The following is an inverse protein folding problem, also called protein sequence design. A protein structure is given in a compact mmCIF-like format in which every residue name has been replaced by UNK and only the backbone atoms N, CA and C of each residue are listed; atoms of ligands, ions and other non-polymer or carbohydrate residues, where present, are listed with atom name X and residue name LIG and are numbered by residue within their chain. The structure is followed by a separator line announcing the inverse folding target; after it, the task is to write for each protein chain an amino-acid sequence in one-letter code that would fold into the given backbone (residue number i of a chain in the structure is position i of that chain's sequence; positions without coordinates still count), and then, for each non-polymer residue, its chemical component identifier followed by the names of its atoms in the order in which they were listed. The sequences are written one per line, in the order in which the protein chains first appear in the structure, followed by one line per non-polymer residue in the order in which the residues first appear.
data_IF_260407179569
#
_entry.id   IF_260407179569
#
_cell.length_a   1.000
_cell.length_b   1.000
_cell.length_c   1.000
_cell.angle_alpha   90.00
_cell.angle_beta   90.00
_cell.angle_gamma   90.00
#
_symmetry.space_group_name_H-M   'P 1'
#
loop_
_entity.id
_entity.type
_entity.pdbx_description
1 polymer ?
#
# COMPACT_ATOMS: atom_id res chain seq x y z
N UNK A 1 73.62 -29.43 -76.84
CA UNK A 1 72.66 -30.17 -75.65
C UNK A 1 72.80 -29.88 -74.68
N UNK A 2 73.67 -28.94 -74.26
CA UNK A 2 73.14 -28.61 -72.67
C UNK A 2 72.31 -27.29 -72.72
N UNK A 3 72.05 -26.21 -73.93
CA UNK A 3 70.46 -25.79 -73.73
C UNK A 3 69.26 -26.16 -73.55
N UNK A 4 69.18 -27.44 -73.79
CA UNK A 4 67.90 -27.94 -73.57
C UNK A 4 67.87 -28.94 -72.35
N UNK A 5 68.49 -29.31 -72.16
CA UNK A 5 68.74 -29.92 -70.23
C UNK A 5 68.54 -28.31 -69.36
N UNK A 6 68.45 -27.11 -69.46
CA UNK A 6 68.66 -26.06 -68.21
C UNK A 6 66.74 -25.86 -69.11
N UNK A 7 66.53 -26.39 -70.04
CA UNK A 7 64.95 -25.81 -70.45
C UNK A 7 64.25 -26.41 -69.57
N UNK A 8 64.45 -28.05 -69.88
CA UNK A 8 63.56 -28.69 -69.17
C UNK A 8 63.47 -29.11 -67.62
N UNK A 9 64.72 -28.47 -67.19
CA UNK A 9 64.62 -27.93 -65.54
C UNK A 9 63.71 -26.74 -65.35
N UNK A 10 63.69 -26.08 -65.81
CA UNK A 10 62.75 -24.64 -65.86
C UNK A 10 61.14 -24.93 -65.89
N UNK A 11 61.22 -26.15 -66.84
CA UNK A 11 59.81 -26.25 -67.48
C UNK A 11 58.87 -26.99 -66.28
N UNK A 12 59.96 -28.26 -65.53
CA UNK A 12 59.66 -29.11 -64.63
C UNK A 12 59.21 -28.20 -63.44
N UNK A 13 59.98 -27.03 -63.26
CA UNK A 13 60.34 -26.13 -61.86
C UNK A 13 58.47 -25.31 -61.86
N UNK A 14 57.76 -25.36 -62.74
CA UNK A 14 56.71 -23.99 -63.07
C UNK A 14 55.31 -25.03 -62.51
N UNK A 15 55.20 -26.16 -62.30
CA UNK A 15 54.29 -27.15 -62.03
C UNK A 15 53.25 -27.22 -60.49
N UNK A 16 54.46 -26.61 -60.07
CA UNK A 16 54.40 -26.25 -58.05
C UNK A 16 53.36 -25.45 -57.93
N UNK A 17 51.64 -25.82 -58.41
CA UNK A 17 50.40 -25.49 -58.29
C UNK A 17 50.48 -25.51 -56.64
N UNK A 18 50.80 -24.64 -56.01
CA UNK A 18 50.40 -24.28 -54.38
C UNK A 18 48.71 -24.62 -54.41
N UNK A 19 48.33 -25.78 -53.64
CA UNK A 19 47.10 -26.11 -52.94
C UNK A 19 46.88 -25.95 -51.88
N UNK A 20 46.27 -25.17 -51.01
CA UNK A 20 45.74 -24.87 -50.05
C UNK A 20 47.10 -23.60 -49.26
N UNK A 21 45.73 -22.39 -49.12
CA UNK A 21 45.60 -21.57 -48.29
C UNK A 21 43.70 -21.38 -48.03
N UNK A 22 42.86 -22.03 -48.18
CA UNK A 22 41.52 -21.78 -47.98
C UNK A 22 41.21 -21.53 -46.22
N UNK A 23 41.47 -20.21 -45.99
CA UNK A 23 41.94 -19.51 -44.54
C UNK A 23 40.64 -20.16 -43.79
N UNK A 24 40.08 -20.88 -42.52
CA UNK A 24 39.07 -20.92 -41.67
C UNK A 24 38.23 -20.02 -41.59
N UNK A 25 37.24 -19.55 -41.90
CA UNK A 25 36.25 -18.68 -41.94
C UNK A 25 36.74 -18.22 -41.04
N UNK A 26 36.81 -17.33 -40.41
CA UNK A 26 36.74 -16.16 -38.81
C UNK A 26 35.14 -16.44 -38.54
N UNK A 27 34.33 -17.40 -37.68
CA UNK A 27 33.49 -17.41 -37.23
C UNK A 27 33.84 -16.18 -36.33
N UNK A 28 32.33 -15.10 -36.25
CA UNK A 28 32.36 -14.10 -35.92
C UNK A 28 32.20 -14.61 -33.83
N UNK A 29 32.56 -13.61 -33.20
CA UNK A 29 32.95 -14.62 -31.79
C UNK A 29 31.36 -14.42 -31.61
N UNK A 30 30.82 -15.32 -30.81
CA UNK A 30 29.58 -15.85 -30.30
C UNK A 30 29.51 -14.55 -29.94
N UNK A 31 28.29 -14.13 -30.31
CA UNK A 31 27.81 -12.95 -29.51
C UNK A 31 27.29 -13.22 -27.96
N UNK A 32 27.89 -12.54 -27.22
CA UNK A 32 27.67 -12.63 -25.69
C UNK A 32 26.56 -12.32 -25.61
N UNK A 33 25.60 -12.59 -25.25
CA UNK A 33 24.49 -12.65 -24.28
C UNK A 33 24.22 -12.41 -23.40
N UNK A 34 24.12 -11.18 -22.42
CA UNK A 34 24.41 -11.15 -21.09
C UNK A 34 23.88 -12.25 -20.49
N UNK A 35 23.69 -13.14 -19.83
CA UNK A 35 23.15 -13.82 -19.14
C UNK A 35 22.31 -12.72 -18.08
N UNK A 36 20.53 -13.24 -17.90
CA UNK A 36 19.67 -12.12 -17.28
C UNK A 36 20.53 -12.78 -15.65
N UNK A 37 20.95 -12.19 -14.90
CA UNK A 37 21.03 -12.22 -13.57
C UNK A 37 19.94 -11.56 -12.99
N UNK A 38 19.35 -11.75 -12.55
CA UNK A 38 18.27 -11.94 -11.50
C UNK A 38 18.37 -10.21 -10.65
N UNK A 39 17.39 -9.31 -10.93
CA UNK A 39 17.36 -8.16 -10.56
C UNK A 39 16.06 -7.68 -9.76
N UNK A 40 16.31 -6.79 -8.99
CA UNK A 40 15.11 -5.66 -8.57
C UNK A 40 14.62 -4.97 -9.03
N UNK A 41 15.23 -4.43 -10.42
CA UNK A 41 14.54 -3.29 -11.07
C UNK A 41 13.52 -3.82 -11.99
N UNK A 42 12.47 -3.32 -11.74
CA UNK A 42 10.95 -2.89 -11.88
C UNK A 42 10.10 -2.43 -11.86
N UNK A 43 8.38 -2.58 -12.48
CA UNK A 43 7.60 -1.96 -11.82
C UNK A 43 7.17 -3.35 -11.07
N UNK A 44 6.56 -3.24 -10.21
CA UNK A 44 5.48 -4.08 -9.02
C UNK A 44 4.03 -3.52 -8.53
N UNK A 45 3.25 -4.54 -8.27
CA UNK A 45 1.71 -4.22 -7.92
C UNK A 45 1.19 -5.05 -7.26
N UNK A 46 0.60 -4.72 -6.09
CA UNK A 46 -0.38 -6.08 -5.56
C UNK A 46 -1.52 -5.50 -5.19
N UNK A 47 -2.45 -6.10 -4.63
CA UNK A 47 -3.69 -5.45 -3.59
C UNK A 47 -3.80 -6.61 -2.68
N UNK A 48 -4.58 -6.30 -1.41
CA UNK A 48 -5.33 -6.92 -0.38
C UNK A 48 -6.29 -6.98 -0.09
N UNK A 49 -7.14 -7.95 0.60
CA UNK A 49 -8.48 -7.67 0.86
C UNK A 49 -8.82 -8.88 1.94
N UNK A 50 -9.42 -8.41 3.02
CA UNK A 50 -9.98 -8.86 3.99
C UNK A 50 -11.25 -8.55 4.98
N UNK A 51 -11.29 -9.39 5.72
CA UNK A 51 -12.59 -9.27 6.58
C UNK A 51 -11.84 -9.47 8.25
N UNK A 52 -11.57 -8.51 8.80
CA UNK A 52 -11.54 -8.05 10.62
C UNK A 52 -13.02 -8.70 11.16
N UNK A 53 -13.03 -8.93 12.10
CA UNK A 53 -14.20 -9.31 13.47
C UNK A 53 -13.20 -9.41 14.49
N UNK A 54 -14.21 -8.86 15.96
CA UNK A 54 -13.94 -8.83 17.07
C UNK A 54 -15.24 -9.31 17.84
N UNK A 55 -14.65 -9.97 18.74
CA UNK A 55 -15.75 -10.67 19.96
C UNK A 55 -15.66 -9.21 21.12
N UNK A 56 -15.17 -8.11 20.95
CA UNK A 56 -15.27 -7.07 21.71
C UNK A 56 -16.72 -6.29 21.72
N UNK A 57 -17.44 -6.45 22.71
CA UNK A 57 -18.77 -5.96 22.78
C UNK A 57 -18.77 -4.88 23.60
N UNK A 58 -18.02 -3.85 23.19
CA UNK A 58 -18.11 -2.00 24.12
C UNK A 58 -19.61 -1.55 24.05
N UNK A 59 -20.11 -1.72 25.26
CA UNK A 59 -21.03 -1.22 25.44
C UNK A 59 -21.37 -0.35 26.82
N UNK A 60 -20.10 0.38 26.56
CA UNK A 60 -20.18 1.59 27.95
C UNK A 60 -20.99 2.70 27.14
N UNK A 61 -22.27 2.99 28.25
CA UNK A 61 -22.83 4.00 28.15
C UNK A 61 -22.07 5.47 28.33
N UNK A 62 -22.08 6.51 27.42
CA UNK A 62 -21.45 7.43 27.91
C UNK A 62 -22.51 8.25 28.61
N UNK A 63 -22.42 8.61 29.95
CA UNK A 63 -23.58 9.13 30.47
C UNK A 63 -22.18 10.98 30.79
N UNK A 64 -23.59 12.00 30.60
CA UNK A 64 -22.81 13.05 30.59
C UNK A 64 -24.06 13.97 31.88
N UNK A 65 -23.33 14.04 32.98
CA UNK A 65 -23.97 15.24 33.97
C UNK A 65 -23.90 16.63 33.38
N UNK A 66 -25.48 17.55 33.14
CA UNK A 66 -25.72 18.28 33.29
C UNK A 66 -26.23 19.26 34.08
N UNK A 67 -25.27 20.36 34.13
CA UNK A 67 -25.73 21.20 35.39
C UNK A 67 -26.75 22.17 34.93
N UNK A 68 -27.39 22.50 36.18
CA UNK A 68 -28.65 23.13 36.20
C UNK A 68 -28.68 24.80 35.49
N UNK A 69 -27.13 25.24 35.75
CA UNK A 69 -27.20 26.23 34.88
C UNK A 69 -27.10 26.14 33.29
N UNK A 70 -26.73 24.95 32.97
CA UNK A 70 -26.96 24.55 31.38
C UNK A 70 -28.19 24.83 30.47
N UNK A 71 -29.59 24.88 31.72
CA UNK A 71 -30.98 25.40 31.32
C UNK A 71 -31.77 23.98 30.11
N UNK A 72 -30.71 23.06 30.12
CA UNK A 72 -31.46 22.05 29.17
C UNK A 72 -32.30 20.98 30.23
N UNK A 73 -32.33 20.98 31.04
CA UNK A 73 -33.85 20.48 32.27
C UNK A 73 -34.32 21.35 33.01
N UNK A 74 -35.32 20.97 33.47
CA UNK A 74 -36.67 21.86 34.15
C UNK A 74 -37.17 21.25 34.79
N UNK A 75 -37.90 22.02 36.08
CA UNK A 75 -38.81 21.14 37.22
C UNK A 75 -40.29 20.77 35.90
N UNK A 76 -40.59 20.00 36.38
CA UNK A 76 -42.29 19.45 36.28
C UNK A 76 -42.95 20.45 36.29
N UNK A 77 -42.91 21.87 36.93
CA UNK A 77 -43.86 23.22 36.25
C UNK A 77 -43.33 24.05 35.57
N UNK A 78 -42.30 23.78 34.76
CA UNK A 78 -41.06 24.43 33.79
C UNK A 78 -40.71 25.86 34.08
N UNK A 79 -41.12 25.89 35.53
CA UNK A 79 -40.45 27.22 36.19
C UNK A 79 -39.04 27.42 36.48
N UNK A 80 -38.09 26.48 36.39
CA UNK A 80 -36.55 26.34 36.80
C UNK A 80 -35.97 25.69 36.48
N UNK A 81 -34.25 25.80 36.37
CA UNK A 81 -33.53 25.10 35.89
C UNK A 81 -33.34 23.71 37.12
N UNK A 82 -32.79 22.58 36.54
CA UNK A 82 -32.99 21.44 37.41
C UNK A 82 -31.43 20.34 36.78
N UNK A 83 -30.45 20.47 37.36
CA UNK A 83 -29.88 19.44 37.05
C UNK A 83 -30.46 17.90 36.60
N UNK A 84 -29.58 17.40 35.77
CA UNK A 84 -30.06 15.89 35.35
C UNK A 84 -29.07 15.43 34.26
N UNK A 85 -29.29 14.34 34.17
CA UNK A 85 -28.05 13.33 33.32
C UNK A 85 -28.58 12.87 32.49
N UNK A 86 -27.91 12.96 30.79
CA UNK A 86 -27.67 12.85 29.70
C UNK A 86 -26.99 11.27 29.21
N UNK A 87 -27.70 9.88 28.82
CA UNK A 87 -27.10 8.66 28.78
C UNK A 87 -27.26 8.78 26.92
N UNK A 88 -26.32 8.60 26.70
CA UNK A 88 -25.88 7.84 25.26
C UNK A 88 -25.51 6.14 25.08
N UNK A 89 -26.49 5.12 24.61
CA UNK A 89 -26.08 3.59 24.15
C UNK A 89 -24.64 3.98 22.89
N UNK A 90 -23.80 3.55 23.23
CA UNK A 90 -22.96 2.84 22.13
C UNK A 90 -22.58 1.49 22.16
N UNK A 91 -23.38 0.71 21.19
CA UNK A 91 -22.90 -0.18 20.27
C UNK A 91 -22.10 -0.28 19.10
N UNK A 92 -20.72 -0.48 19.46
CA UNK A 92 -19.70 -0.47 18.29
C UNK A 92 -19.53 -2.12 17.96
N UNK A 93 -20.05 -2.07 16.46
CA UNK A 93 -19.39 -3.32 16.16
C UNK A 93 -18.30 -2.84 15.29
N UNK A 94 -17.05 -3.36 15.77
CA UNK A 94 -15.84 -3.27 14.74
C UNK A 94 -15.57 -4.61 13.69
N UNK A 95 -16.72 -5.32 13.03
CA UNK A 95 -16.50 -5.73 12.03
C UNK A 95 -16.27 -5.26 11.12
N UNK A 96 -15.71 -5.55 9.75
CA UNK A 96 -15.50 -4.53 8.59
C UNK A 96 -14.71 -5.19 7.26
N UNK A 97 -14.95 -5.36 6.07
CA UNK A 97 -14.59 -5.12 5.44
C UNK A 97 -12.62 -4.31 5.25
N UNK A 98 -11.41 -4.63 5.38
CA UNK A 98 -10.77 -4.32 4.53
C UNK A 98 -10.09 -4.84 3.11
N UNK A 99 -9.31 -3.73 2.57
CA UNK A 99 -8.79 -3.55 1.43
C UNK A 99 -7.76 -2.95 0.82
N UNK A 100 -7.31 -3.27 0.01
CA UNK A 100 -5.96 -1.63 -0.75
C UNK A 100 -5.13 -2.43 -2.04
N UNK A 101 -4.50 -1.75 -2.15
CA UNK A 101 -3.18 -1.86 -3.14
C UNK A 101 -2.28 -1.12 -2.95
N UNK A 102 -0.84 -1.58 -3.54
CA UNK A 102 0.61 -1.16 -3.79
C UNK A 102 0.45 -1.03 -5.27
N UNK A 103 1.32 0.00 -5.38
CA UNK A 103 2.50 0.19 -7.03
C UNK A 103 3.65 0.58 -6.61
N UNK A 104 4.77 0.15 -7.17
CA UNK A 104 5.74 0.29 -6.91
C UNK A 104 6.86 0.15 -8.04
N UNK A 105 8.39 1.23 -8.05
CA UNK A 105 9.09 0.74 -8.76
C UNK A 105 10.53 0.78 -8.40
N UNK A 106 10.87 -0.16 -8.39
CA UNK A 106 12.86 -0.56 -7.75
C UNK A 106 13.99 -0.15 -8.75
N UNK A 107 14.81 -0.05 -8.98
CA UNK A 107 15.94 0.40 -9.50
C UNK A 107 17.12 -0.40 -9.19
N UNK A 108 18.04 -1.34 -9.68
CA UNK A 108 19.08 -1.68 -9.12
C UNK A 108 20.02 -1.44 -9.74
N UNK A 109 21.20 -0.54 -9.32
CA UNK A 109 22.79 -0.22 -10.01
C UNK A 109 23.71 -1.29 -9.93
N UNK A 110 23.41 -2.35 -11.43
CA UNK A 110 24.14 -2.99 -11.50
C UNK A 110 24.50 -2.89 -12.65
N UNK A 111 25.99 -3.03 -13.46
CA UNK A 111 26.94 -4.37 -12.53
C UNK A 111 27.64 -3.17 -11.79
N UNK A 112 28.03 -3.28 -9.94
CA UNK A 112 28.93 -3.15 -9.83
C UNK A 112 28.27 -2.68 -7.81
N UNK A 113 27.26 -1.51 -7.55
CA UNK A 113 27.01 -1.39 -6.30
C UNK A 113 26.33 -1.70 -5.74
N UNK A 114 25.65 -2.83 -6.10
CA UNK A 114 24.64 -3.74 -5.31
C UNK A 114 23.23 -3.19 -5.11
N UNK A 115 23.42 -1.66 -4.67
CA UNK A 115 22.46 -0.12 -4.00
C UNK A 115 21.49 -0.46 -5.03
N UNK A 116 19.99 -0.36 -4.63
CA UNK A 116 18.65 -0.49 -4.48
C UNK A 116 17.99 0.39 -4.19
N UNK A 117 17.04 1.09 -5.21
CA UNK A 117 16.50 2.69 -5.07
C UNK A 117 15.38 2.31 -5.08
N UNK A 118 14.04 2.38 -4.43
CA UNK A 118 12.72 2.65 -5.23
C UNK A 118 11.56 3.32 -4.51
N UNK A 119 10.62 3.52 -5.43
CA UNK A 119 9.02 4.35 -4.60
C UNK A 119 8.24 3.26 -4.39
N UNK A 120 7.26 3.55 -3.29
CA UNK A 120 6.21 2.91 -3.24
C UNK A 120 5.17 3.66 -3.34
N UNK A 121 4.13 3.68 -4.02
CA UNK A 121 2.78 4.37 -2.93
C UNK A 121 1.83 2.99 -2.71
N UNK A 122 1.13 3.49 -1.89
CA UNK A 122 -0.23 2.32 -1.69
C UNK A 122 -1.31 3.37 -0.69
N UNK A 123 -2.37 2.23 -1.45
CA UNK A 123 -3.54 2.85 -0.68
C UNK A 123 -4.64 1.94 -0.23
N UNK A 124 -5.04 1.86 1.16
CA UNK A 124 -5.82 1.33 1.96
C UNK A 124 -6.73 1.86 2.09
N UNK A 125 -8.11 0.59 2.53
CA UNK A 125 -9.53 1.08 2.61
C UNK A 125 -9.84 0.15 4.16
N UNK A 126 -10.66 0.91 4.79
CA UNK A 126 -11.00 -0.06 6.48
C UNK A 126 -12.21 0.47 6.40
N UNK A 127 -13.36 -0.70 6.36
CA UNK A 127 -14.56 -0.22 6.75
C UNK A 127 -14.98 -0.67 8.56
N UNK A 128 -13.96 -0.35 9.17
CA UNK A 128 -14.82 -0.55 11.06
C UNK A 128 -15.23 0.17 11.17
N UNK A 129 -15.89 -0.39 12.19
CA UNK A 129 -16.65 0.41 13.56
C UNK A 129 -17.67 1.52 12.88
N UNK A 130 -18.93 0.93 12.07
CA UNK A 130 -20.12 2.06 12.39
C UNK A 130 -20.55 1.89 13.44
N UNK A 131 -20.57 3.26 13.96
CA UNK A 131 -21.50 3.73 15.44
C UNK A 131 -22.75 3.74 15.60
N UNK A 132 -23.76 3.58 15.79
CA UNK A 132 -25.26 3.44 15.95
C UNK A 132 -25.49 4.28 16.98
N UNK A 133 -25.74 5.79 17.36
CA UNK A 133 -25.62 6.35 18.37
C UNK A 133 -27.12 6.97 18.36
N UNK A 134 -27.57 6.02 19.77
CA UNK A 134 -28.78 6.04 19.85
C UNK A 134 -28.83 6.84 21.31
N UNK A 135 -29.83 7.70 21.64
CA UNK A 135 -30.30 8.20 22.47
C UNK A 135 -30.86 7.29 23.14
N UNK A 136 -30.78 7.01 24.46
CA UNK A 136 -31.06 6.27 25.61
C UNK A 136 -31.96 6.86 26.69
N UNK A 137 -31.88 7.73 26.87
CA UNK A 137 -32.55 8.36 28.06
C UNK A 137 -32.26 9.68 28.78
N UNK A 138 -32.95 10.40 29.65
CA UNK A 138 -32.98 11.49 30.37
C UNK A 138 -33.35 11.63 31.55
N UNK A 139 -32.65 11.18 32.75
CA UNK A 139 -33.05 11.55 34.15
C UNK A 139 -33.37 12.62 34.89
N UNK A 140 -33.78 13.34 34.96
CA UNK A 140 -34.49 14.26 35.67
C UNK A 140 -35.51 13.96 37.03
N UNK A 141 -34.49 14.77 38.28
CA UNK A 141 -34.46 14.98 39.75
C UNK A 141 -36.33 14.81 39.87
N UNK A 142 -36.81 14.58 40.06
CA UNK A 142 -38.47 14.55 41.06
C UNK A 142 -39.43 14.82 39.58
N UNK A 143 -39.25 14.66 38.64
CA UNK A 143 -40.74 14.43 37.64
C UNK A 143 -40.15 15.71 36.22
N UNK A 144 -38.98 15.82 36.16
CA UNK A 144 -38.96 16.93 35.48
C UNK A 144 -38.94 16.90 33.98
N UNK A 145 -38.86 17.77 33.32
CA UNK A 145 -39.19 17.88 31.74
C UNK A 145 -37.90 18.07 30.89
N UNK A 146 -37.45 18.23 29.84
CA UNK A 146 -36.07 18.35 28.62
C UNK A 146 -37.23 19.95 28.49
N UNK A 147 -36.33 21.05 28.47
CA UNK A 147 -36.64 22.21 28.14
C UNK A 147 -37.12 22.17 27.11
N UNK A 148 -38.60 22.89 27.07
CA UNK A 148 -39.00 22.90 25.37
C UNK A 148 -38.39 23.74 24.45
N UNK A 149 -37.97 23.30 23.15
CA UNK A 149 -37.29 23.23 21.98
C UNK A 149 -35.79 23.16 22.22
N UNK A 150 -34.87 22.47 23.65
CA UNK A 150 -33.79 21.97 23.68
C UNK A 150 -33.35 20.46 22.80
N UNK A 151 -32.21 20.52 21.58
CA UNK A 151 -31.74 19.60 21.44
C UNK A 151 -30.52 18.86 22.32
N UNK A 152 -30.34 18.21 22.30
CA UNK A 152 -29.21 17.23 22.47
C UNK A 152 -28.96 16.16 21.60
N UNK A 153 -27.22 15.77 21.28
CA UNK A 153 -26.92 15.48 20.59
C UNK A 153 -25.42 14.53 20.96
N UNK A 154 -24.98 13.80 20.57
CA UNK A 154 -23.98 12.87 21.13
C UNK A 154 -22.76 13.48 20.68
N UNK A 155 -21.98 13.46 22.02
CA UNK A 155 -20.87 14.49 21.48
C UNK A 155 -20.02 13.50 20.90
N UNK A 156 -19.70 12.07 21.42
CA UNK A 156 -18.96 11.17 20.28
C UNK A 156 -19.03 11.13 18.29
N UNK A 157 -18.58 12.41 18.31
CA UNK A 157 -18.09 12.62 16.57
C UNK A 157 -17.93 11.06 16.10
N UNK A 158 -18.43 11.48 14.58
CA UNK A 158 -17.59 9.95 13.76
C UNK A 158 -16.56 9.97 13.13
N UNK A 159 -15.34 9.73 13.80
CA UNK A 159 -14.03 9.50 14.07
C UNK A 159 -14.24 7.86 13.25
N UNK A 160 -13.68 7.78 11.98
CA UNK A 160 -13.30 6.48 11.34
C UNK A 160 -12.30 6.87 10.30
N UNK A 161 -11.34 5.78 10.24
CA UNK A 161 -10.42 6.29 8.71
C UNK A 161 -10.99 5.37 7.77
N UNK A 162 -11.18 5.98 7.16
CA UNK A 162 -12.50 4.81 5.92
C UNK A 162 -10.82 4.94 4.92
N UNK A 163 -9.96 5.96 4.80
CA UNK A 163 -9.22 5.28 3.83
C UNK A 163 -7.56 5.58 4.00
N UNK A 164 -6.66 5.76 3.99
CA UNK A 164 -5.19 5.98 4.37
C UNK A 164 -4.42 5.23 2.66
N UNK A 165 -3.41 6.27 2.48
CA UNK A 165 -2.32 6.16 1.87
C UNK A 165 -1.23 6.76 2.43
N UNK A 166 -0.17 5.82 1.64
CA UNK A 166 1.32 6.47 1.75
C UNK A 166 1.80 6.77 0.86
N UNK A 167 3.09 7.86 0.88
CA UNK A 167 4.53 7.23 -0.39
C UNK A 167 5.50 7.32 0.19
N UNK A 168 6.25 6.45 -0.27
CA UNK A 168 7.80 5.61 0.32
C UNK A 168 8.85 5.53 -0.48
N UNK A 169 10.01 6.09 0.11
CA UNK A 169 10.93 5.91 -0.41
C UNK A 169 11.99 4.29 0.09
N UNK A 170 12.64 3.62 -1.03
CA UNK A 170 13.15 2.19 -0.17
C UNK A 170 14.43 2.40 -0.55
N UNK A 171 15.43 2.05 0.16
CA UNK A 171 16.70 2.00 -0.12
C UNK A 171 16.94 0.78 0.32
N UNK A 172 17.96 0.05 -0.66
CA UNK A 172 18.59 -1.41 -0.65
C UNK A 172 19.83 -1.53 -1.06
N UNK A 173 20.52 -3.12 -0.28
CA UNK A 173 21.42 -3.50 -1.35
C UNK A 173 21.42 -4.92 -1.66
N UNK A 174 21.91 -5.56 -2.91
CA UNK A 174 21.96 -6.69 -3.34
C UNK A 174 23.01 -6.99 -4.66
#
# INVERSE_FOLDING_TARGET
MKKILLASTVLAGMTAVASAADLPRRAAPPVFAPIPVFTWTGFYAGFNAGYGFGTQDDRAATVIDVPGAAGLFRNATNTANVPGQIAFSNRNNNDGFVGGGQIGYNYQFTPGSGVVIGVEADAQYVDFGRNRNRFAFATLPAGGIVAPGALAFNPNGISGLDYFGTVRGRLGYA
#
